data_IF_560354943690
#
_entry.id   IF_560354943690
#
_cell.length_a   1.000
_cell.length_b   1.000
_cell.length_c   1.000
_cell.angle_alpha   90.00
_cell.angle_beta   90.00
_cell.angle_gamma   90.00
#
_symmetry.space_group_name_H-M   'P 1'
#
loop_
_entity.id
_entity.type
_entity.pdbx_description
1 polymer ?
#
# COMPACT_ATOMS: atom_id res chain seq x y z
N UNK A 1 -11.75 39.04 20.20
CA UNK A 1 -11.84 37.69 20.64
C UNK A 1 -11.71 36.25 19.87
N UNK A 2 -11.71 36.39 18.67
CA UNK A 2 -12.41 35.78 17.32
C UNK A 2 -10.85 35.25 16.31
N UNK A 3 -9.77 35.78 16.74
CA UNK A 3 -8.69 35.49 15.86
C UNK A 3 -8.47 33.60 16.85
N UNK A 4 -8.38 33.86 18.55
CA UNK A 4 -7.56 32.90 19.37
C UNK A 4 -8.77 31.95 18.73
N UNK A 5 -10.15 31.92 18.21
CA UNK A 5 -11.07 31.07 18.08
C UNK A 5 -11.04 30.61 16.57
N UNK A 6 -11.31 31.41 16.10
CA UNK A 6 -10.29 31.01 14.10
C UNK A 6 -9.32 30.11 13.92
N UNK A 7 -8.28 30.48 14.83
CA UNK A 7 -6.86 29.67 15.05
C UNK A 7 -7.06 28.37 15.71
N UNK A 8 -7.85 28.39 16.50
CA UNK A 8 -7.86 26.73 17.28
C UNK A 8 -8.97 26.15 16.55
N UNK A 9 -10.22 26.73 15.74
CA UNK A 9 -10.56 25.74 14.45
C UNK A 9 -10.10 25.41 13.34
N UNK A 10 -8.89 26.39 12.91
CA UNK A 10 -8.46 26.02 11.70
C UNK A 10 -7.22 25.09 11.86
N UNK A 11 -7.06 24.60 13.58
CA UNK A 11 -6.04 23.93 14.26
C UNK A 11 -6.69 22.39 14.52
N UNK A 12 -7.92 22.39 14.38
CA UNK A 12 -8.87 21.40 14.57
C UNK A 12 -9.30 20.48 13.29
N UNK A 13 -9.86 21.60 12.69
CA UNK A 13 -9.95 20.71 11.15
C UNK A 13 -8.23 20.87 10.44
N UNK A 14 -7.53 20.90 10.55
CA UNK A 14 -6.13 20.48 10.01
C UNK A 14 -5.92 19.29 10.91
N UNK A 15 -5.96 19.37 12.30
CA UNK A 15 -6.20 18.10 12.73
C UNK A 15 -6.60 16.77 12.52
N UNK A 16 -8.03 17.19 11.86
CA UNK A 16 -9.00 16.11 11.37
C UNK A 16 -8.50 15.86 9.65
N UNK A 17 -7.50 17.03 8.67
CA UNK A 17 -7.60 16.28 7.34
C UNK A 17 -6.27 15.51 7.27
N UNK A 18 -5.05 15.39 8.40
CA UNK A 18 -4.01 15.14 7.96
C UNK A 18 -4.58 13.22 8.90
N UNK A 19 -4.46 12.30 8.18
CA UNK A 19 -5.06 10.81 8.85
C UNK A 19 -4.22 10.62 10.59
N UNK A 20 -4.94 10.88 11.32
CA UNK A 20 -3.86 9.89 12.42
C UNK A 20 -3.94 8.54 12.03
N UNK A 21 -2.31 8.22 12.05
CA UNK A 21 -2.03 7.23 12.22
C UNK A 21 -2.36 6.26 10.75
N UNK A 22 -2.80 6.15 9.76
CA UNK A 22 -2.88 5.14 8.78
C UNK A 22 -4.25 4.69 9.14
N UNK A 23 -5.30 5.39 9.58
CA UNK A 23 -6.33 4.94 9.37
C UNK A 23 -7.11 5.25 8.77
N UNK A 24 -8.00 5.07 7.59
CA UNK A 24 -8.97 5.53 7.02
C UNK A 24 -10.15 5.15 6.81
N UNK A 25 -11.06 6.21 7.11
CA UNK A 25 -12.61 5.63 6.78
C UNK A 25 -13.21 5.41 5.28
N UNK A 26 -14.75 5.43 5.66
CA UNK A 26 -15.63 5.28 3.85
C UNK A 26 -15.52 6.32 3.68
N UNK A 27 -15.50 6.14 2.19
CA UNK A 27 -15.10 7.36 1.43
C UNK A 27 -13.69 7.96 1.11
N UNK A 28 -12.56 7.60 1.90
CA UNK A 28 -11.56 8.26 1.96
C UNK A 28 -10.51 7.34 1.30
N UNK A 29 -10.92 7.17 -0.18
CA UNK A 29 -9.97 6.08 -1.00
C UNK A 29 -8.94 6.58 -1.53
N UNK A 30 -8.94 7.79 -1.79
CA UNK A 30 -8.22 8.57 -2.83
C UNK A 30 -6.90 8.90 -1.80
N UNK A 31 -7.17 9.03 -0.11
CA UNK A 31 -6.08 9.39 0.92
C UNK A 31 -5.35 7.76 0.92
N UNK A 32 -6.23 6.80 1.47
CA UNK A 32 -5.67 5.78 1.84
C UNK A 32 -4.73 5.16 0.47
N UNK A 33 -5.29 5.30 -0.54
CA UNK A 33 -4.37 5.30 -2.22
C UNK A 33 -3.27 6.07 -2.09
N UNK A 34 -2.98 7.03 -2.12
CA UNK A 34 -1.92 8.12 -1.92
C UNK A 34 -0.85 7.68 -0.74
N UNK A 35 -1.21 7.22 0.41
CA UNK A 35 -0.70 6.80 2.12
C UNK A 35 0.11 5.32 1.62
N UNK A 36 -0.94 4.30 0.91
CA UNK A 36 0.06 3.45 0.43
C UNK A 36 0.91 3.70 -1.05
N UNK A 37 0.84 4.42 -1.59
CA UNK A 37 1.71 4.61 -2.81
C UNK A 37 2.90 5.57 -2.25
N UNK A 38 3.02 6.34 -0.81
CA UNK A 38 3.73 6.75 -0.25
C UNK A 38 4.84 5.66 0.17
N UNK A 39 3.84 4.38 1.01
CA UNK A 39 4.72 3.55 1.80
C UNK A 39 5.52 2.93 0.62
N UNK A 40 5.37 2.49 -0.60
CA UNK A 40 5.93 2.15 -1.49
C UNK A 40 7.00 2.65 -2.30
N UNK A 41 7.18 4.02 -2.22
CA UNK A 41 7.51 5.14 -2.88
C UNK A 41 9.09 5.25 -1.97
N UNK A 42 8.89 4.68 -0.35
CA UNK A 42 9.79 5.69 0.48
C UNK A 42 10.68 3.95 0.99
N UNK A 43 10.36 2.70 0.86
CA UNK A 43 11.03 1.82 0.62
C UNK A 43 12.04 1.45 0.21
N UNK A 44 13.17 0.78 0.63
CA UNK A 44 14.82 0.79 0.44
C UNK A 44 15.29 -0.12 -0.46
N UNK A 45 14.78 -1.06 0.47
CA UNK A 45 14.97 -2.99 0.15
C UNK A 45 14.53 -3.38 -0.14
N UNK A 46 12.81 -3.71 0.47
CA UNK A 46 11.68 -4.70 0.18
C UNK A 46 10.92 -3.92 0.79
N UNK A 47 9.67 -4.96 0.00
CA UNK A 47 8.31 -5.13 0.45
C UNK A 47 7.80 -5.93 0.33
N UNK A 48 7.19 -6.44 1.30
CA UNK A 48 6.55 -7.75 1.82
C UNK A 48 4.90 -7.34 1.49
N UNK A 49 4.12 -8.10 0.66
CA UNK A 49 2.70 -7.71 0.98
C UNK A 49 2.20 -9.08 1.37
N UNK A 50 1.04 -9.34 2.55
CA UNK A 50 0.08 -10.27 2.78
C UNK A 50 -1.13 -10.30 2.21
N UNK A 51 -1.76 -10.76 1.17
CA UNK A 51 -3.23 -10.29 0.92
C UNK A 51 -3.60 -10.97 -0.32
N UNK A 52 -5.05 -11.44 0.12
CA UNK A 52 -5.63 -12.50 -0.96
C UNK A 52 -6.78 -12.51 -1.81
N UNK A 53 -6.75 -10.45 -2.01
CA UNK A 53 -7.54 -9.76 -3.18
C UNK A 53 -6.66 -9.12 -3.86
N UNK A 54 -5.58 -9.52 -4.77
CA UNK A 54 -4.49 -9.04 -5.35
C UNK A 54 -5.11 -8.96 -6.91
N UNK A 55 -4.93 -7.80 -7.36
CA UNK A 55 -5.46 -7.28 -9.08
C UNK A 55 -4.13 -6.68 -9.67
N UNK A 56 -4.72 -6.32 -10.74
CA UNK A 56 -3.47 -5.40 -11.66
C UNK A 56 -3.64 -3.97 -11.07
N UNK A 57 -4.75 -3.67 -9.90
CA UNK A 57 -4.51 -2.51 -9.43
C UNK A 57 -3.49 -2.26 -8.25
N UNK A 58 -3.26 -3.72 -7.98
CA UNK A 58 -2.60 -3.75 -6.95
C UNK A 58 -0.81 -3.88 -7.45
N UNK A 59 -0.95 -4.48 -8.58
CA UNK A 59 0.49 -4.44 -9.18
C UNK A 59 0.88 -3.28 -9.51
N UNK A 60 0.47 -2.21 -10.32
CA UNK A 60 0.09 -1.26 -10.69
C UNK A 60 0.90 -0.16 -9.64
N UNK A 61 0.34 -0.50 -8.15
CA UNK A 61 1.50 0.90 -7.29
C UNK A 61 2.48 -0.38 -7.30
N UNK A 62 3.17 -0.76 -7.24
CA UNK A 62 4.31 -1.60 -6.86
C UNK A 62 5.05 -1.08 -8.45
N UNK A 63 4.42 -0.25 -9.05
CA UNK A 63 5.51 0.00 -10.52
C UNK A 63 5.69 1.65 -9.87
N UNK A 64 5.35 1.76 -8.67
CA UNK A 64 6.45 3.12 -8.44
C UNK A 64 7.38 3.02 -7.16
N UNK A 65 7.25 1.40 -6.98
CA UNK A 65 8.83 1.33 -5.81
C UNK A 65 10.09 2.00 -6.46
N UNK A 66 11.40 1.94 -6.03
CA UNK A 66 12.34 2.09 -6.15
C UNK A 66 13.16 1.65 -7.15
N UNK A 67 13.90 1.29 -8.22
CA UNK A 67 14.31 0.42 -9.28
C UNK A 67 14.83 -0.87 -8.43
N UNK A 68 15.52 -1.14 -6.98
CA UNK A 68 16.19 -2.08 -6.09
C UNK A 68 15.56 -2.65 -5.22
N UNK A 69 14.37 -2.49 -4.97
CA UNK A 69 13.41 -2.55 -3.81
C UNK A 69 12.85 -4.12 -4.22
N UNK A 70 13.08 -5.30 -3.95
CA UNK A 70 12.30 -6.07 -3.79
C UNK A 70 10.93 -6.46 -3.20
N UNK A 71 10.12 -7.22 -4.26
CA UNK A 71 8.75 -6.80 -3.71
C UNK A 71 8.11 -8.45 -3.58
N UNK A 72 7.68 -9.16 -3.03
CA UNK A 72 7.41 -10.83 -2.22
C UNK A 72 5.38 -10.52 -2.08
N UNK A 73 4.85 -10.88 -2.85
CA UNK A 73 3.68 -10.94 -2.56
C UNK A 73 3.04 -12.56 -2.14
N UNK A 74 2.51 -12.88 -0.71
CA UNK A 74 2.07 -13.93 -0.71
C UNK A 74 0.56 -13.79 -0.56
N UNK A 75 -0.27 -14.82 -1.45
CA UNK A 75 -1.86 -15.07 -1.45
C UNK A 75 -2.18 -16.49 -1.58
N UNK A 76 -3.61 -16.98 -1.38
CA UNK A 76 -3.81 -17.99 -1.19
C UNK A 76 -3.72 -18.73 -2.17
N UNK A 77 -3.99 -17.81 -3.18
CA UNK A 77 -4.35 -18.71 -4.39
C UNK A 77 -3.64 -18.13 -5.53
N UNK A 78 -2.95 -18.44 -6.92
CA UNK A 78 -2.44 -17.65 -8.07
C UNK A 78 -3.88 -18.06 -8.90
N UNK A 79 -4.56 -17.53 -8.84
CA UNK A 79 -5.56 -17.85 -10.48
C UNK A 79 -5.09 -17.34 -12.00
N UNK A 80 -5.38 -18.23 -12.79
CA UNK A 80 -5.08 -18.43 -14.18
C UNK A 80 -4.95 -16.41 -14.39
N UNK A 81 -5.86 -15.50 -14.29
CA UNK A 81 -5.74 -14.40 -14.23
C UNK A 81 -4.98 -13.51 -13.84
N UNK A 82 -4.50 -13.76 -12.79
CA UNK A 82 -3.58 -13.22 -11.91
C UNK A 82 -2.43 -13.97 -12.43
N UNK A 83 -2.47 -14.89 -12.61
CA UNK A 83 -1.01 -15.35 -13.10
C UNK A 83 -0.69 -14.53 -14.74
N UNK A 84 -1.59 -14.23 -15.32
CA UNK A 84 -1.30 -13.89 -16.64
C UNK A 84 -1.09 -11.87 -16.36
N UNK A 85 -1.74 -11.41 -15.52
CA UNK A 85 -1.32 -9.99 -15.32
C UNK A 85 0.10 -10.20 -14.56
N UNK A 86 0.19 -10.82 -13.31
CA UNK A 86 1.93 -11.23 -12.78
C UNK A 86 2.86 -10.61 -14.18
N UNK A 87 2.83 -11.78 -14.93
CA UNK A 87 3.46 -12.30 -16.31
C UNK A 87 3.76 -10.78 -17.31
N UNK A 88 2.49 -10.21 -17.79
CA UNK A 88 2.18 -9.02 -18.32
C UNK A 88 3.18 -8.45 -17.76
N UNK A 89 2.61 -7.89 -16.19
CA UNK A 89 3.52 -6.58 -15.76
C UNK A 89 4.97 -7.33 -15.62
N UNK A 90 5.29 -8.03 -14.99
CA UNK A 90 7.20 -8.62 -15.02
C UNK A 90 7.76 -8.59 -16.23
N UNK A 91 6.97 -7.94 -17.26
CA UNK A 91 7.28 -8.33 -18.78
C UNK A 91 8.06 -6.83 -19.29
N UNK A 92 7.20 -6.14 -17.82
CA UNK A 92 7.24 -4.38 -18.57
C UNK A 92 7.92 -3.56 -17.21
N UNK A 93 7.89 -4.12 -16.20
CA UNK A 93 8.01 -3.53 -14.91
C UNK A 93 8.74 -4.40 -14.20
N UNK A 94 9.88 -3.51 -13.24
CA UNK A 94 10.30 -4.48 -11.75
C UNK A 94 9.81 -5.60 -11.25
N UNK A 95 10.27 -6.89 -11.53
CA UNK A 95 9.92 -8.02 -10.65
C UNK A 95 9.11 -7.89 -9.40
N UNK A 96 8.25 -8.56 -9.86
CA UNK A 96 7.38 -8.63 -8.12
C UNK A 96 6.89 -10.16 -8.02
N UNK A 97 7.43 -11.34 -6.90
CA UNK A 97 7.73 -12.30 -6.90
C UNK A 97 6.35 -12.88 -6.17
N UNK A 98 5.43 -13.50 -6.48
CA UNK A 98 4.44 -13.96 -5.94
C UNK A 98 4.26 -15.42 -5.39
N UNK A 99 3.87 -15.61 -4.06
CA UNK A 99 3.84 -17.09 -3.46
C UNK A 99 2.50 -17.57 -2.86
N UNK A 100 2.32 -18.64 -2.75
CA UNK A 100 1.21 -18.91 -2.99
C UNK A 100 1.01 -19.40 -0.52
N UNK A 101 0.57 -18.70 -0.14
CA UNK A 101 0.39 -18.83 1.25
C UNK A 101 -1.01 -18.30 1.84
N UNK A 102 -1.47 -20.06 2.43
CA UNK A 102 -3.23 -20.31 2.72
C UNK A 102 -3.05 -19.87 4.32
N UNK A 103 -2.07 -19.59 5.16
CA UNK A 103 -2.61 -19.85 6.42
C UNK A 103 -2.47 -18.21 7.01
N UNK A 104 -2.56 -17.15 5.57
CA UNK A 104 -3.31 -15.80 6.33
C UNK A 104 -4.42 -15.68 5.81
N UNK A 105 -5.44 -15.03 6.94
CA UNK A 105 -6.66 -14.25 6.83
C UNK A 105 -6.38 -12.73 6.54
N UNK A 106 -5.43 -12.59 7.29
CA UNK A 106 -5.27 -10.90 7.37
C UNK A 106 -4.60 -10.16 6.46
N UNK A 107 -4.14 -9.21 6.29
CA UNK A 107 -3.63 -8.21 5.77
C UNK A 107 -2.61 -7.52 5.99
N UNK A 108 -1.61 -7.82 5.51
CA UNK A 108 -0.12 -6.74 6.08
C UNK A 108 0.70 -6.50 4.93
N UNK A 109 1.35 -5.23 5.13
CA UNK A 109 2.15 -4.75 3.95
C UNK A 109 3.60 -4.35 5.36
N UNK A 110 4.30 -5.50 5.14
CA UNK A 110 6.17 -4.62 5.40
C UNK A 110 7.04 -4.36 4.58
N UNK A 111 7.39 -3.17 5.50
CA UNK A 111 8.19 -2.45 4.80
C UNK A 111 9.91 -2.31 4.86
N UNK A 112 10.84 -2.80 4.67
CA UNK A 112 12.41 -2.89 4.51
C UNK A 112 12.67 -3.92 5.99
N UNK A 113 11.68 -4.66 6.17
CA UNK A 113 11.54 -5.58 7.20
C UNK A 113 11.38 -4.67 8.61
N UNK A 114 11.11 -3.64 8.69
CA UNK A 114 11.14 -2.91 9.96
C UNK A 114 9.81 -2.35 10.43
N UNK A 115 9.01 -1.74 9.57
CA UNK A 115 7.40 -1.12 9.42
C UNK A 115 6.65 -2.19 8.94
N UNK A 116 5.40 -2.40 9.98
CA UNK A 116 4.21 -3.01 9.53
C UNK A 116 3.20 -2.45 9.63
N UNK A 117 2.69 -2.17 8.02
CA UNK A 117 0.97 -1.88 8.28
C UNK A 117 -0.09 -2.73 8.00
#
# INVERSE_FOLDING_TARGET
TDEKFEKIFNEMQRKELEPKQGIFFDGQIFDAYKFVAGLIRRAEKSIVLIDNYIDETVLTLFSKRKKKVAVTIFTKEISKPLALDIKKFNAQYPLVDVKVFKDSHDRFMIIDNEDVY
#
